data_IF_053091250200
#
_entry.id   IF_053091250200
#
_cell.length_a   1.000
_cell.length_b   1.000
_cell.length_c   1.000
_cell.angle_alpha   90.00
_cell.angle_beta   90.00
_cell.angle_gamma   90.00
#
_symmetry.space_group_name_H-M   'P 1'
#
loop_
_entity.id
_entity.type
_entity.pdbx_description
1 polymer ?
#
# COMPACT_ATOMS: atom_id res chain seq x y z
N UNK A 1 -10.92 -36.81 10.39
CA UNK A 1 -11.14 -35.49 10.77
C UNK A 1 -10.35 -34.48 10.08
N UNK A 2 -11.08 -33.55 8.94
CA UNK A 2 -11.02 -32.76 7.87
C UNK A 2 -10.39 -31.24 8.98
N UNK A 3 -8.71 -30.98 8.31
CA UNK A 3 -8.83 -29.58 9.23
C UNK A 3 -9.03 -28.56 7.86
N UNK A 4 -9.81 -27.59 8.00
CA UNK A 4 -10.10 -26.48 7.55
C UNK A 4 -9.03 -25.79 7.56
N UNK A 5 -8.69 -25.42 5.93
CA UNK A 5 -7.48 -24.32 6.14
C UNK A 5 -8.68 -23.02 6.57
N UNK A 6 -8.72 -22.70 7.56
CA UNK A 6 -8.86 -21.20 8.14
C UNK A 6 -8.14 -20.13 7.02
N UNK A 7 -8.06 -19.58 5.70
CA UNK A 7 -7.81 -18.17 5.12
C UNK A 7 -7.61 -17.13 6.92
N UNK A 8 -7.09 -16.89 6.85
CA UNK A 8 -6.66 -15.63 7.52
C UNK A 8 -7.65 -14.23 6.81
N UNK A 9 -9.04 -13.94 7.90
CA UNK A 9 -9.44 -12.72 7.42
C UNK A 9 -8.96 -11.66 7.30
N UNK A 10 -9.49 -10.71 6.08
CA UNK A 10 -9.22 -9.41 5.99
C UNK A 10 -10.35 -8.60 6.19
N UNK A 11 -10.22 -7.78 6.73
CA UNK A 11 -11.46 -6.50 7.27
C UNK A 11 -10.98 -5.50 6.63
N UNK A 12 -12.49 -4.51 5.66
CA UNK A 12 -12.05 -3.60 5.26
C UNK A 12 -13.26 -2.49 5.17
N UNK A 13 -12.83 -1.28 5.66
CA UNK A 13 -13.80 -0.38 5.57
C UNK A 13 -13.69 1.33 4.68
N UNK A 14 -14.63 0.91 4.00
CA UNK A 14 -14.72 2.14 3.14
C UNK A 14 -15.49 3.72 3.32
N UNK A 15 -14.87 4.61 3.58
CA UNK A 15 -16.09 5.63 3.47
C UNK A 15 -17.31 6.14 2.46
N UNK A 16 -18.49 6.63 2.84
CA UNK A 16 -19.41 6.78 1.78
C UNK A 16 -19.37 6.64 0.45
N UNK A 17 -18.20 7.47 0.47
CA UNK A 17 -17.56 7.78 -1.06
C UNK A 17 -16.93 6.79 -2.00
N UNK A 18 -17.01 5.76 -1.38
CA UNK A 18 -16.47 3.94 -2.25
C UNK A 18 -15.09 4.32 -1.35
N UNK A 19 -14.47 5.38 -1.16
CA UNK A 19 -12.93 5.49 -0.90
C UNK A 19 -12.58 4.17 0.43
N UNK A 20 -11.28 3.59 0.42
CA UNK A 20 -10.66 2.84 1.71
C UNK A 20 -10.25 3.83 2.41
N UNK A 21 -10.81 3.44 3.74
CA UNK A 21 -9.97 4.48 4.66
C UNK A 21 -8.96 2.93 5.79
N UNK A 22 -9.38 1.94 5.50
CA UNK A 22 -8.88 0.84 6.45
C UNK A 22 -8.86 -0.46 5.78
N UNK A 23 -7.56 -0.84 5.83
CA UNK A 23 -7.51 -2.73 5.92
C UNK A 23 -6.71 -3.37 6.84
N UNK A 24 -7.57 -4.09 7.51
CA UNK A 24 -6.50 -4.66 8.67
C UNK A 24 -6.77 -6.23 8.39
N UNK A 25 -5.69 -7.05 8.37
CA UNK A 25 -5.37 -8.02 7.50
C UNK A 25 -4.51 -8.98 8.64
N UNK A 26 -5.28 -10.22 9.09
CA UNK A 26 -4.63 -10.95 10.49
C UNK A 26 -4.04 -12.10 10.08
N UNK A 27 -3.02 -12.27 9.24
CA UNK A 27 -2.39 -13.26 8.58
C UNK A 27 -0.71 -13.33 8.56
N UNK A 28 -0.51 -13.94 9.60
CA UNK A 28 0.82 -13.55 10.12
C UNK A 28 0.99 -12.53 11.17
N UNK A 29 0.42 -11.66 11.69
CA UNK A 29 0.30 -10.44 12.76
C UNK A 29 -0.87 -9.87 12.44
N UNK A 30 -1.10 -8.86 13.44
CA UNK A 30 -1.99 -7.79 13.65
C UNK A 30 -1.29 -6.49 12.46
N UNK A 31 -1.57 -6.98 10.85
CA UNK A 31 -0.77 -5.61 10.66
C UNK A 31 -2.39 -4.69 10.12
N UNK A 32 -2.27 -3.43 10.58
CA UNK A 32 -3.06 -2.57 10.40
C UNK A 32 -2.50 -1.40 9.29
N UNK A 33 -3.21 -1.47 7.99
CA UNK A 33 -2.88 -0.22 7.08
C UNK A 33 -4.03 1.09 6.77
N UNK A 34 -3.74 1.61 7.30
CA UNK A 34 -5.16 2.69 7.38
C UNK A 34 -4.53 3.86 6.04
N UNK A 35 -5.36 4.09 5.23
CA UNK A 35 -4.88 5.09 4.38
C UNK A 35 -5.74 6.36 4.64
N UNK A 36 -5.04 7.58 4.50
CA UNK A 36 -5.69 8.75 4.89
C UNK A 36 -5.28 9.61 3.74
N UNK A 37 -7.11 9.64 3.40
CA UNK A 37 -6.84 10.05 1.76
C UNK A 37 -6.31 9.27 0.54
N UNK A 38 -5.64 9.81 -0.34
CA UNK A 38 -5.08 9.21 -1.59
C UNK A 38 -3.82 9.23 -0.99
N UNK A 39 -3.77 10.01 -0.05
CA UNK A 39 -2.10 10.61 -0.75
C UNK A 39 -1.30 9.98 0.23
N UNK A 40 -1.82 9.66 1.47
CA UNK A 40 -0.97 9.09 2.77
C UNK A 40 -1.38 7.41 3.23
N UNK A 41 -0.32 6.45 3.46
CA UNK A 41 -0.79 5.36 4.05
C UNK A 41 -0.08 4.87 5.67
N UNK A 42 -0.58 4.77 6.55
CA UNK A 42 0.13 4.09 7.68
C UNK A 42 -0.02 2.43 7.42
N UNK A 43 0.82 1.53 8.05
CA UNK A 43 0.80 0.15 8.27
C UNK A 43 1.85 -0.45 9.28
N UNK A 44 0.89 -1.09 10.38
CA UNK A 44 1.91 -1.11 11.31
C UNK A 44 2.66 -0.36 12.29
N UNK A 45 2.49 1.33 12.08
CA UNK A 45 3.06 1.73 12.74
C UNK A 45 4.51 2.68 11.98
N UNK A 46 4.49 2.63 10.54
CA UNK A 46 5.41 2.82 9.44
C UNK A 46 4.23 3.72 8.76
N UNK A 47 4.93 4.66 8.16
CA UNK A 47 4.13 5.75 7.41
C UNK A 47 4.62 5.96 6.10
N UNK A 48 4.03 6.24 5.27
CA UNK A 48 4.05 6.44 3.29
C UNK A 48 3.06 7.49 3.09
N UNK A 49 4.10 8.62 2.17
CA UNK A 49 3.60 8.82 1.06
C UNK A 49 3.75 8.99 -0.14
N UNK A 50 2.29 9.06 -0.83
CA UNK A 50 2.07 8.26 -1.98
C UNK A 50 2.08 9.24 -3.10
N UNK A 51 2.76 9.42 -4.08
CA UNK A 51 2.79 10.37 -5.12
C UNK A 51 2.63 9.99 -6.37
N UNK A 52 1.43 11.20 -6.66
CA UNK A 52 1.14 10.88 -7.68
C UNK A 52 1.06 11.92 -9.13
N UNK A 53 1.17 11.18 -10.37
CA UNK A 53 1.15 12.19 -11.82
C UNK A 53 -0.52 11.69 -12.64
N UNK A 54 -0.64 13.08 -12.86
CA UNK A 54 -2.60 12.57 -13.50
C UNK A 54 -3.19 11.52 -12.77
N UNK A 55 -2.98 11.39 -11.64
CA UNK A 55 -3.75 10.33 -11.38
C UNK A 55 -3.21 8.96 -11.15
N UNK A 56 -1.98 8.47 -11.72
CA UNK A 56 -1.08 7.34 -11.57
C UNK A 56 -0.34 7.40 -10.37
N UNK A 57 -0.27 6.48 -9.84
CA UNK A 57 0.85 6.62 -8.81
C UNK A 57 2.58 6.31 -8.97
N UNK A 58 3.49 7.62 -8.78
CA UNK A 58 4.58 7.16 -9.20
C UNK A 58 5.77 7.30 -8.61
N UNK A 59 5.52 7.77 -7.27
CA UNK A 59 6.45 6.64 -6.03
C UNK A 59 5.77 6.87 -4.96
N UNK A 60 6.41 6.01 -3.54
CA UNK A 60 6.24 5.95 -2.60
C UNK A 60 7.34 6.48 -1.80
N UNK A 61 7.40 6.98 -0.28
CA UNK A 61 7.90 7.78 0.26
C UNK A 61 8.10 7.12 1.47
N UNK A 62 8.61 6.33 1.97
CA UNK A 62 8.46 5.99 3.35
C UNK A 62 8.72 7.69 4.67
N UNK A 63 8.43 7.94 5.10
CA UNK A 63 8.15 8.88 6.21
C UNK A 63 9.29 8.61 7.49
N UNK A 64 9.72 7.69 7.56
CA UNK A 64 10.51 7.01 8.83
C UNK A 64 12.27 7.66 8.60
N UNK A 65 12.31 6.65 7.35
CA UNK A 65 13.89 6.65 6.70
C UNK A 65 13.72 8.01 5.36
N UNK A 66 12.93 8.49 4.96
CA UNK A 66 12.84 9.18 3.98
C UNK A 66 13.45 7.95 2.37
N UNK A 67 13.08 6.96 2.78
CA UNK A 67 13.49 6.30 1.48
C UNK A 67 11.93 6.26 0.35
N UNK A 68 12.63 6.51 -0.84
CA UNK A 68 11.92 6.64 -1.76
C UNK A 68 11.81 5.61 -2.81
N UNK A 69 10.79 5.12 -3.16
CA UNK A 69 10.71 4.11 -3.65
C UNK A 69 9.61 4.60 -5.46
N UNK A 70 10.56 4.57 -6.76
CA UNK A 70 9.83 4.85 -8.25
C UNK A 70 9.29 3.73 -8.51
N UNK A 71 7.99 4.04 -9.11
CA UNK A 71 7.11 3.30 -10.11
C UNK A 71 7.12 3.80 -11.05
N UNK A 72 7.49 2.42 -12.03
CA UNK A 72 7.50 2.75 -13.44
C UNK A 72 6.46 2.04 -14.21
N UNK A 73 5.80 2.75 -14.63
CA UNK A 73 4.27 1.91 -14.88
C UNK A 73 4.68 1.99 -16.67
N UNK A 74 3.73 0.80 -17.20
CA UNK A 74 3.92 0.84 -18.22
C UNK A 74 2.25 1.14 -19.04
N UNK A 75 2.71 1.17 -19.82
CA UNK A 75 1.00 2.07 -20.86
C UNK A 75 -0.47 1.69 -20.70
N UNK A 76 0.15 -0.29 -20.09
CA UNK A 76 -1.16 -0.40 -19.65
C UNK A 76 -2.07 -0.47 -18.30
N UNK A 77 -1.00 0.24 -17.71
CA UNK A 77 -1.35 0.54 -16.41
C UNK A 77 -0.83 -0.51 -15.10
N UNK A 78 0.04 -1.35 -15.55
CA UNK A 78 0.85 -2.76 -14.86
C UNK A 78 2.14 -1.64 -14.21
N UNK A 79 2.45 -2.05 -13.26
CA UNK A 79 4.03 -1.53 -12.50
C UNK A 79 5.03 -2.31 -12.84
N UNK A 80 5.58 -2.50 -13.76
CA UNK A 80 6.88 -3.18 -14.20
C UNK A 80 8.50 -3.33 -13.36
N UNK A 81 8.72 -2.09 -12.77
CA UNK A 81 9.70 -1.94 -12.09
C UNK A 81 9.56 -0.78 -11.00
N UNK A 82 10.22 -1.52 -9.68
CA UNK A 82 10.31 -0.61 -8.50
C UNK A 82 11.88 -0.38 -8.92
N UNK A 83 12.19 1.22 -8.35
CA UNK A 83 13.43 1.23 -8.23
C UNK A 83 14.08 2.18 -6.85
N UNK A 84 14.65 1.95 -6.09
CA UNK A 84 14.96 3.56 -4.98
C UNK A 84 15.80 4.03 -5.63
N UNK A 85 15.89 4.65 -4.53
CA UNK A 85 16.28 6.65 -4.29
C UNK A 85 17.66 6.60 -4.74
N UNK A 86 18.07 5.44 -5.55
CA UNK A 86 19.64 5.30 -6.07
C UNK A 86 19.19 5.06 -7.44
N UNK A 87 18.50 4.60 -8.08
CA UNK A 87 17.91 4.41 -9.50
C UNK A 87 17.94 2.50 -9.61
N UNK A 88 18.61 1.87 -8.58
CA UNK A 88 18.56 0.61 -8.48
C UNK A 88 17.40 -0.07 -8.26
N UNK A 89 17.48 -1.47 -8.63
CA UNK A 89 16.29 -2.30 -8.26
C UNK A 89 15.74 -2.99 -7.03
#
# INVERSE_FOLDING_TARGET
MSTWNRVSPVNASDNGDGGRVKKTATSGGNTTTTYIGKLYVCEGGGCAKLLYAGGQRIAIKQVSSGSISYFHPDHLGSTSVLTNGSGTK
#
